data_IF_750109419430
#
_entry.id   IF_750109419430
#
_cell.length_a   1.000
_cell.length_b   1.000
_cell.length_c   1.000
_cell.angle_alpha   90.00
_cell.angle_beta   90.00
_cell.angle_gamma   90.00
#
_symmetry.space_group_name_H-M   'P 1'
#
loop_
_entity.id
_entity.type
_entity.pdbx_description
1 polymer ?
#
# COMPACT_ATOMS: atom_id res chain seq x y z
N UNK A 1 -15.82 0.76 -1.52
CA UNK A 1 -14.71 0.64 -2.72
C UNK A 1 -13.87 -0.29 -1.36
N UNK A 2 -13.20 -0.95 -1.89
CA UNK A 2 -12.20 -1.67 -0.68
C UNK A 2 -10.53 -0.57 -0.94
N UNK A 3 -9.96 -0.45 0.14
CA UNK A 3 -9.08 0.24 -0.13
C UNK A 3 -7.56 -0.06 -1.33
N UNK A 4 -7.59 -1.66 -1.48
CA UNK A 4 -7.28 -2.27 -2.48
C UNK A 4 -7.46 -1.51 -3.78
N UNK A 5 -9.00 -1.25 -4.08
CA UNK A 5 -9.19 -1.20 -5.33
C UNK A 5 -8.62 0.77 -5.46
N UNK A 6 -9.30 1.56 -4.07
CA UNK A 6 -9.13 2.67 -4.41
C UNK A 6 -7.81 2.87 -5.06
N UNK A 7 -6.81 2.18 -4.25
CA UNK A 7 -4.81 2.25 -4.24
C UNK A 7 -4.63 2.24 -5.79
N UNK A 8 -5.39 0.92 -6.54
CA UNK A 8 -5.27 0.51 -7.87
C UNK A 8 -6.05 1.70 -8.92
N UNK A 9 -7.13 2.31 -8.62
CA UNK A 9 -7.34 3.63 -9.43
C UNK A 9 -6.43 4.46 -9.12
N UNK A 10 -5.86 5.36 -7.85
CA UNK A 10 -4.84 6.18 -7.52
C UNK A 10 -3.65 6.14 -8.69
N UNK A 11 -3.11 4.76 -8.49
CA UNK A 11 -1.67 4.45 -8.95
C UNK A 11 -1.96 4.14 -10.69
N UNK A 12 -3.02 3.61 -10.88
CA UNK A 12 -2.99 3.59 -12.53
C UNK A 12 -3.06 5.23 -13.33
N UNK A 13 -4.07 5.81 -12.08
CA UNK A 13 -4.44 7.32 -12.94
C UNK A 13 -3.37 7.94 -12.99
N UNK A 14 -2.06 7.85 -11.81
CA UNK A 14 -0.91 8.58 -11.23
C UNK A 14 -0.05 8.29 -12.46
N UNK A 15 0.40 7.26 -12.73
CA UNK A 15 1.73 6.56 -13.23
C UNK A 15 1.63 5.79 -14.18
N UNK A 16 0.36 5.36 -14.94
CA UNK A 16 -0.22 4.46 -16.48
C UNK A 16 0.91 3.30 -16.54
N UNK A 17 1.24 2.55 -15.22
CA UNK A 17 1.53 1.77 -15.25
C UNK A 17 1.79 0.13 -16.64
N UNK A 18 3.07 0.03 -16.92
CA UNK A 18 3.11 -1.50 -17.45
C UNK A 18 2.21 -2.48 -16.53
N UNK A 19 3.18 -2.49 -15.44
CA UNK A 19 2.68 -3.45 -14.40
C UNK A 19 2.43 -3.00 -13.58
N UNK A 20 0.91 -3.43 -12.56
CA UNK A 20 1.02 -3.08 -11.24
C UNK A 20 0.08 -4.29 -10.84
N UNK A 21 0.64 -4.73 -9.52
CA UNK A 21 0.21 -5.38 -8.38
C UNK A 21 0.29 -4.99 -7.57
N UNK A 22 -0.96 -5.22 -6.20
CA UNK A 22 -1.12 -4.69 -5.26
C UNK A 22 -1.43 -6.24 -4.39
N UNK A 23 -0.73 -5.85 -3.40
CA UNK A 23 -0.95 -7.82 -2.76
C UNK A 23 -1.12 -7.42 -1.10
N UNK A 24 -2.33 -7.45 -1.00
CA UNK A 24 -2.71 -7.32 0.59
C UNK A 24 -2.31 -8.56 1.95
N UNK A 25 -1.28 -7.85 2.66
CA UNK A 25 -0.41 -8.78 3.36
C UNK A 25 -1.08 -8.58 4.64
N UNK A 26 -2.19 -8.10 5.32
CA UNK A 26 -2.51 -7.74 6.61
C UNK A 26 -2.68 -8.48 7.68
N UNK A 27 -2.92 -10.06 6.87
CA UNK A 27 -2.78 -11.24 7.46
C UNK A 27 -1.38 -11.38 8.41
N UNK A 28 -0.32 -11.35 8.03
CA UNK A 28 1.10 -11.55 7.91
C UNK A 28 1.66 -10.58 9.43
N UNK A 29 -0.07 -9.62 9.89
CA UNK A 29 0.62 -8.43 10.68
C UNK A 29 -0.50 -8.71 11.82
N UNK A 30 -1.56 -9.50 11.94
CA UNK A 30 -2.29 -10.31 13.27
C UNK A 30 -0.98 -9.83 14.35
N UNK A 31 -2.10 -9.40 15.12
CA UNK A 31 -0.95 -9.07 16.61
C UNK A 31 -1.06 -7.90 17.08
N UNK A 32 -0.64 -7.20 16.25
CA UNK A 32 0.55 -5.63 16.06
C UNK A 32 -1.18 -4.52 16.02
N UNK A 33 -1.14 -4.22 17.31
CA UNK A 33 -1.90 -3.27 17.91
C UNK A 33 -0.75 -2.20 18.34
N UNK A 34 -1.21 -0.70 17.90
CA UNK A 34 -0.97 0.08 19.11
C UNK A 34 -1.90 0.28 20.44
N UNK A 35 -0.56 0.22 21.57
CA UNK A 35 -1.67 -0.04 22.66
C UNK A 35 -1.99 0.99 23.37
N UNK A 36 -1.99 2.08 22.44
CA UNK A 36 -2.65 3.49 22.95
C UNK A 36 -3.99 4.05 23.34
N UNK A 37 -4.88 2.56 22.65
CA UNK A 37 -6.29 2.77 23.67
C UNK A 37 -6.49 1.43 24.29
N UNK A 38 -7.54 2.04 25.64
CA UNK A 38 -7.99 0.87 26.43
C UNK A 38 -8.75 -0.85 26.50
N UNK A 39 -9.20 -0.56 24.73
CA UNK A 39 -9.75 -1.59 23.79
C UNK A 39 -8.46 -2.62 23.93
N UNK A 40 -8.59 -3.77 24.82
CA UNK A 40 -7.73 -4.69 24.44
C UNK A 40 -8.55 -5.95 22.93
N UNK A 41 -8.80 -4.58 21.99
CA UNK A 41 -8.93 -5.35 20.68
C UNK A 41 -7.70 -6.37 20.21
N UNK A 42 -7.76 -7.59 19.82
CA UNK A 42 -6.60 -8.20 19.04
C UNK A 42 -7.26 -7.89 17.49
N UNK A 43 -5.87 -7.72 16.97
CA UNK A 43 -5.82 -7.14 15.47
C UNK A 43 -5.68 -8.22 15.14
N UNK A 44 -6.93 -9.17 14.63
CA UNK A 44 -7.13 -10.28 13.64
C UNK A 44 -6.69 -10.41 12.62
N UNK A 45 -5.38 -9.65 11.81
CA UNK A 45 -4.90 -9.44 10.43
C UNK A 45 -5.89 -9.57 9.76
N UNK A 46 -7.30 -9.27 10.05
CA UNK A 46 -8.46 -9.12 9.06
C UNK A 46 -8.49 -7.62 8.66
N UNK A 47 -8.62 -7.12 7.64
CA UNK A 47 -8.63 -5.57 7.05
C UNK A 47 -7.37 -5.71 5.89
N UNK A 48 -7.17 -3.95 6.21
CA UNK A 48 -6.83 -3.64 4.70
C UNK A 48 -5.39 -2.64 5.48
N UNK A 49 -4.38 -2.78 5.67
CA UNK A 49 -3.69 -2.56 6.72
C UNK A 49 -2.41 -2.09 6.09
N UNK A 50 -1.47 -2.90 5.79
CA UNK A 50 -0.76 -3.42 4.92
C UNK A 50 -0.40 -4.07 3.51
N UNK A 51 -0.11 -3.63 2.46
CA UNK A 51 -0.20 -3.44 1.24
C UNK A 51 1.72 -3.58 0.73
N UNK A 52 1.62 -4.67 -0.08
CA UNK A 52 2.89 -4.89 -0.70
C UNK A 52 2.86 -4.56 -2.15
N UNK A 53 3.19 -3.46 -2.79
CA UNK A 53 3.09 -2.77 -4.41
C UNK A 53 4.14 -2.91 -4.52
N UNK A 54 4.20 -3.91 -6.45
CA UNK A 54 4.52 -3.96 -7.13
C UNK A 54 4.45 -3.10 -8.13
N UNK A 55 5.06 -2.06 -8.93
CA UNK A 55 4.82 -1.27 -9.84
C UNK A 55 5.66 -1.09 -11.06
N UNK A 56 5.55 -1.18 -12.02
CA UNK A 56 6.60 -0.95 -13.33
C UNK A 56 5.96 0.12 -14.33
N UNK A 57 6.58 1.31 -14.45
CA UNK A 57 6.04 2.55 -15.50
C UNK A 57 7.49 3.38 -15.18
N UNK A 58 7.29 3.78 -16.80
CA UNK A 58 8.17 4.70 -17.85
C UNK A 58 8.63 6.33 -16.06
N UNK A 59 6.99 6.68 -15.45
CA UNK A 59 7.43 7.60 -14.55
C UNK A 59 8.26 7.89 -13.45
N UNK A 60 9.04 6.32 -13.74
CA UNK A 60 9.77 6.25 -12.30
C UNK A 60 11.16 6.64 -13.22
N UNK A 61 11.64 6.54 -14.56
CA UNK A 61 12.60 6.89 -14.93
C UNK A 61 13.78 7.81 -14.86
N UNK A 62 15.07 7.94 -14.47
CA UNK A 62 15.40 8.99 -14.01
C UNK A 62 15.48 9.14 -12.13
N UNK A 63 14.45 8.37 -11.59
CA UNK A 63 14.37 8.83 -10.13
C UNK A 63 14.98 7.41 -9.42
N UNK A 64 15.70 8.07 -8.62
CA UNK A 64 16.47 7.37 -7.07
C UNK A 64 15.26 6.13 -6.72
N UNK A 65 15.60 5.70 -6.04
CA UNK A 65 15.02 4.80 -5.31
C UNK A 65 13.91 5.18 -4.09
N UNK A 66 14.67 6.20 -3.20
CA UNK A 66 13.66 7.23 -2.28
C UNK A 66 12.73 7.99 -2.76
N UNK A 67 13.13 8.48 -4.26
CA UNK A 67 12.16 9.78 -4.87
C UNK A 67 11.10 8.47 -5.59
N UNK A 68 11.23 7.38 -5.98
CA UNK A 68 10.12 6.44 -6.55
C UNK A 68 8.73 6.55 -5.11
N UNK A 69 9.82 5.52 -4.32
CA UNK A 69 8.85 5.78 -2.84
C UNK A 69 7.97 6.56 -2.81
N UNK A 70 8.60 7.87 -2.38
CA UNK A 70 8.06 9.50 -2.39
C UNK A 70 7.01 9.75 -2.72
N UNK A 71 7.02 9.41 -4.52
CA UNK A 71 5.83 9.54 -5.51
C UNK A 71 4.83 9.02 -5.35
N UNK A 72 4.98 7.69 -4.88
CA UNK A 72 4.26 6.61 -4.37
C UNK A 72 2.91 7.11 -3.14
N UNK A 73 4.15 7.56 -2.34
CA UNK A 73 2.91 8.23 -0.96
C UNK A 73 2.59 9.51 -1.09
N UNK A 74 2.63 10.16 -2.51
CA UNK A 74 2.02 11.19 -2.05
C UNK A 74 0.70 11.20 -3.11
N UNK A 75 0.45 10.36 -2.58
CA UNK A 75 -1.03 10.20 -3.67
C UNK A 75 -2.06 10.02 -2.70
#
# INVERSE_FOLDING_TARGET
MSIQSTMEGKLKKAFSPERLVIINESHLHAGHHHQDSDHHGTYDGTGETHFRVRIVSSAFAGMSRIERHRAVNAL
#
